data_IF_094743480997
#
_entry.id   IF_094743480997
#
_cell.length_a   1.000
_cell.length_b   1.000
_cell.length_c   1.000
_cell.angle_alpha   90.00
_cell.angle_beta   90.00
_cell.angle_gamma   90.00
#
_symmetry.space_group_name_H-M   'P 1'
#
loop_
_entity.id
_entity.type
_entity.pdbx_description
1 polymer ?
#
# COMPACT_ATOMS: atom_id res chain seq x y z
N UNK A 1 1.97 0.74 -24.99
CA UNK A 1 1.31 1.09 -23.96
C UNK A 1 -0.56 1.17 -24.35
N UNK A 2 -0.58 1.68 -25.10
CA UNK A 2 -2.22 1.38 -25.70
C UNK A 2 -3.49 0.47 -25.41
N UNK A 3 -2.14 -0.99 -26.31
CA UNK A 3 -3.01 -1.79 -26.33
C UNK A 3 -3.07 -2.54 -24.86
N UNK A 4 -2.52 -2.36 -24.04
CA UNK A 4 -2.57 -2.93 -22.05
C UNK A 4 -3.25 -2.08 -21.39
N UNK A 5 -3.42 -0.55 -22.06
CA UNK A 5 -4.29 0.34 -21.61
C UNK A 5 -5.95 0.16 -21.82
N UNK A 6 -5.92 -0.57 -23.14
CA UNK A 6 -7.20 -1.00 -23.46
C UNK A 6 -7.67 -2.62 -22.86
N UNK A 7 -7.04 -3.18 -22.14
CA UNK A 7 -6.86 -4.70 -21.13
C UNK A 7 -6.84 -5.67 -22.62
N UNK A 8 -5.94 -5.20 -23.88
CA UNK A 8 -5.85 -6.13 -25.25
C UNK A 8 -4.72 -6.48 -24.64
N UNK A 9 -4.34 -7.93 -23.52
CA UNK A 9 -3.44 -8.10 -22.99
C UNK A 9 -2.32 -9.20 -23.96
N UNK A 10 -3.33 -10.14 -25.30
CA UNK A 10 -2.13 -10.51 -26.52
C UNK A 10 -1.56 -9.74 -27.29
N UNK A 11 -2.29 -8.23 -27.55
CA UNK A 11 -1.36 -7.34 -28.11
C UNK A 11 -0.69 -6.44 -27.02
N UNK A 12 -0.90 -6.82 -26.09
CA UNK A 12 0.55 -5.99 -25.60
C UNK A 12 1.64 -7.17 -25.20
N UNK A 13 1.48 -8.20 -25.00
CA UNK A 13 2.53 -9.15 -25.30
C UNK A 13 3.51 -9.30 -26.42
N UNK A 14 2.62 -9.06 -27.87
CA UNK A 14 3.03 -9.42 -28.94
C UNK A 14 4.09 -7.78 -29.18
N UNK A 15 3.66 -7.14 -28.55
CA UNK A 15 4.36 -5.83 -28.61
C UNK A 15 5.68 -5.73 -27.63
N UNK A 16 5.56 -6.13 -26.20
CA UNK A 16 6.38 -6.22 -25.74
C UNK A 16 7.71 -7.39 -25.98
N UNK A 17 7.26 -8.73 -26.50
CA UNK A 17 8.14 -9.56 -27.34
C UNK A 17 8.94 -8.86 -28.48
N UNK A 18 8.22 -8.11 -29.41
CA UNK A 18 8.85 -7.94 -30.73
C UNK A 18 10.13 -6.82 -29.97
N UNK A 19 9.94 -6.08 -28.78
CA UNK A 19 10.76 -5.16 -28.77
C UNK A 19 11.47 -5.36 -27.95
N UNK A 20 11.00 -6.74 -26.75
CA UNK A 20 12.86 -7.46 -26.62
C UNK A 20 13.38 -8.33 -27.67
N UNK A 21 13.07 -8.92 -28.62
CA UNK A 21 13.50 -9.38 -29.93
C UNK A 21 14.37 -8.42 -30.19
N UNK A 22 13.89 -7.24 -30.34
CA UNK A 22 15.37 -6.06 -30.78
C UNK A 22 16.10 -5.51 -29.38
N UNK A 23 15.77 -5.86 -28.16
CA UNK A 23 16.58 -5.19 -27.12
C UNK A 23 16.23 -6.14 -25.84
N UNK A 24 17.06 -7.41 -25.94
CA UNK A 24 16.57 -8.76 -24.94
C UNK A 24 16.56 -7.89 -23.61
N UNK A 25 17.63 -6.86 -23.37
CA UNK A 25 18.19 -6.77 -22.13
C UNK A 25 17.95 -5.50 -21.42
N UNK A 26 16.64 -5.29 -22.38
CA UNK A 26 15.86 -3.97 -21.40
C UNK A 26 14.87 -4.29 -20.83
N UNK A 27 14.96 -3.48 -19.73
CA UNK A 27 14.54 -4.24 -17.68
C UNK A 27 13.14 -3.46 -17.82
N UNK A 28 13.02 -2.08 -18.55
CA UNK A 28 11.49 -1.63 -18.27
C UNK A 28 10.12 -2.74 -18.84
N UNK A 29 10.71 -3.05 -20.57
CA UNK A 29 9.54 -3.55 -21.21
C UNK A 29 9.84 -5.08 -20.66
N UNK A 30 10.95 -5.48 -19.77
CA UNK A 30 10.61 -6.84 -19.14
C UNK A 30 9.87 -6.86 -17.95
N UNK A 31 9.64 -5.71 -17.50
CA UNK A 31 9.21 -5.44 -15.64
C UNK A 31 7.57 -5.05 -16.32
N UNK A 32 7.16 -4.64 -17.52
CA UNK A 32 5.83 -4.32 -17.93
C UNK A 32 5.30 -5.03 -18.67
N UNK A 33 6.24 -5.99 -19.54
CA UNK A 33 5.62 -7.80 -20.07
C UNK A 33 5.52 -8.37 -18.69
N UNK A 34 5.86 -8.45 -17.93
CA UNK A 34 5.83 -9.53 -16.22
C UNK A 34 4.46 -8.88 -15.40
N UNK A 35 4.38 -7.88 -16.06
CA UNK A 35 3.13 -7.18 -14.91
C UNK A 35 1.99 -7.66 -16.11
N UNK A 36 1.94 -7.56 -17.74
CA UNK A 36 1.15 -8.08 -18.12
C UNK A 36 0.76 -9.42 -18.22
N UNK A 37 1.49 -10.18 -18.26
CA UNK A 37 1.48 -11.80 -17.14
C UNK A 37 0.93 -12.14 -16.18
N UNK A 38 1.16 -11.01 -15.00
CA UNK A 38 0.83 -11.26 -13.45
C UNK A 38 -0.64 -10.75 -13.60
N UNK A 39 -1.21 -10.06 -14.21
CA UNK A 39 -2.73 -9.61 -14.49
C UNK A 39 -3.51 -10.95 -15.02
N UNK A 40 -2.64 -11.49 -16.33
CA UNK A 40 -3.09 -12.74 -16.61
C UNK A 40 -3.18 -13.80 -15.70
N UNK A 41 -3.01 -13.64 -14.21
CA UNK A 41 -2.70 -14.97 -13.67
C UNK A 41 -2.02 -16.09 -14.20
N UNK A 42 -0.88 -15.71 -15.15
CA UNK A 42 -0.13 -16.55 -15.80
C UNK A 42 1.44 -16.57 -15.11
N UNK A 43 1.88 -16.70 -13.70
CA UNK A 43 2.78 -16.26 -12.84
C UNK A 43 3.64 -17.18 -13.44
N UNK A 44 3.84 -17.83 -14.04
CA UNK A 44 4.96 -18.69 -15.03
C UNK A 44 5.87 -17.74 -15.91
N UNK A 45 5.10 -17.24 -17.02
CA UNK A 45 5.30 -16.81 -17.61
C UNK A 45 6.19 -14.98 -17.32
N UNK A 46 5.36 -14.34 -16.14
CA UNK A 46 6.10 -13.34 -15.26
C UNK A 46 7.22 -13.19 -15.03
N UNK A 47 7.82 -14.87 -14.10
CA UNK A 47 8.87 -14.79 -13.66
C UNK A 47 10.15 -14.92 -14.56
N UNK A 48 9.68 -15.80 -16.31
CA UNK A 48 10.29 -15.63 -17.12
C UNK A 48 10.71 -14.40 -17.55
N UNK A 49 9.65 -14.11 -18.00
CA UNK A 49 9.75 -12.30 -18.15
C UNK A 49 10.80 -11.69 -18.00
N UNK A 50 10.71 -11.39 -16.29
CA UNK A 50 11.82 -10.78 -15.37
C UNK A 50 13.44 -10.98 -15.45
N UNK A 51 13.30 -12.82 -15.52
CA UNK A 51 14.17 -13.27 -15.63
C UNK A 51 15.04 -13.09 -14.37
N UNK A 52 16.44 -13.06 -14.14
CA UNK A 52 17.51 -12.91 -13.19
C UNK A 52 17.85 -11.43 -12.68
N UNK A 53 17.84 -10.27 -13.82
CA UNK A 53 17.85 -9.27 -13.75
C UNK A 53 17.40 -8.69 -12.66
N UNK A 54 17.40 -7.94 -11.09
CA UNK A 54 16.56 -7.30 -10.15
C UNK A 54 16.84 -5.78 -9.98
N UNK A 55 15.91 -4.77 -10.15
CA UNK A 55 15.54 -3.13 -10.45
C UNK A 55 14.44 -3.24 -9.12
N UNK A 56 14.30 -2.44 -8.98
CA UNK A 56 13.35 -2.32 -7.70
C UNK A 56 11.74 -2.21 -7.94
N UNK A 57 11.76 -1.93 -9.75
CA UNK A 57 10.53 -1.85 -10.00
C UNK A 57 10.07 -3.31 -10.39
N UNK A 58 11.53 -4.28 -11.11
CA UNK A 58 11.20 -5.65 -11.11
C UNK A 58 10.60 -6.32 -9.69
N UNK A 59 11.44 -5.80 -8.76
CA UNK A 59 10.82 -6.94 -7.59
C UNK A 59 9.84 -6.46 -7.07
N UNK A 60 8.79 -4.74 -7.33
CA UNK A 60 7.42 -4.68 -7.02
C UNK A 60 6.47 -5.57 -7.63
N UNK A 61 6.79 -5.78 -8.80
CA UNK A 61 6.15 -7.30 -9.80
C UNK A 61 6.92 -8.70 -9.10
N UNK A 62 8.02 -9.22 -8.31
CA UNK A 62 8.37 -10.28 -8.07
C UNK A 62 7.09 -10.51 -6.67
N UNK A 63 7.36 -9.38 -5.74
CA UNK A 63 6.64 -9.14 -4.44
C UNK A 63 5.05 -9.83 -5.00
N UNK A 64 4.68 -8.71 -6.23
CA UNK A 64 3.01 -9.36 -6.61
C UNK A 64 3.22 -10.75 -6.84
N UNK A 65 3.99 -10.99 -7.94
CA UNK A 65 4.37 -12.75 -8.22
C UNK A 65 4.08 -13.74 -6.72
N UNK A 66 5.21 -13.34 -5.86
CA UNK A 66 5.15 -14.42 -4.58
C UNK A 66 3.54 -14.14 -3.87
N UNK A 67 3.14 -13.14 -3.70
CA UNK A 67 1.79 -12.81 -3.10
C UNK A 67 0.96 -13.94 -3.76
N UNK A 68 0.57 -13.46 -5.00
CA UNK A 68 -0.22 -14.42 -6.16
C UNK A 68 0.02 -15.53 -5.88
N UNK A 69 1.32 -16.14 -5.42
CA UNK A 69 1.13 -17.41 -5.54
C UNK A 69 1.34 -17.95 -3.97
N UNK A 70 0.76 -17.14 -2.67
CA UNK A 70 1.08 -17.52 -1.40
C UNK A 70 2.20 -17.56 -0.71
N UNK A 71 3.33 -17.18 -1.82
CA UNK A 71 4.52 -17.11 -0.72
C UNK A 71 4.83 -15.54 -0.39
N UNK A 72 3.95 -15.49 1.01
CA UNK A 72 4.07 -13.98 1.29
C UNK A 72 5.16 -13.23 2.47
N UNK A 73 6.24 -14.31 2.35
CA UNK A 73 7.34 -14.21 2.97
C UNK A 73 8.02 -13.53 1.85
N UNK A 74 8.42 -14.21 0.95
CA UNK A 74 9.27 -13.92 0.00
C UNK A 74 8.30 -12.42 -1.29
N UNK A 75 7.09 -12.33 -0.86
CA UNK A 75 6.58 -11.09 -1.32
C UNK A 75 6.45 -9.98 -0.24
N UNK A 76 6.67 -10.17 1.07
CA UNK A 76 7.34 -9.48 2.01
C UNK A 76 9.46 -8.95 1.52
N UNK A 77 9.58 -9.94 1.28
CA UNK A 77 10.92 -9.24 0.91
C UNK A 77 10.92 -8.70 -0.28
N UNK A 78 10.59 -8.88 -1.26
CA UNK A 78 10.78 -8.04 -2.67
C UNK A 78 10.24 -6.32 -2.10
N UNK A 79 9.20 -6.47 -1.51
CA UNK A 79 8.23 -4.74 -1.31
C UNK A 79 9.40 -4.36 -0.42
N UNK A 80 9.51 -4.55 0.59
CA UNK A 80 10.54 -3.71 1.33
C UNK A 80 11.94 -3.51 0.76
N UNK A 81 12.40 -4.65 0.12
CA UNK A 81 13.77 -4.51 -0.58
C UNK A 81 13.64 -2.98 -1.34
N UNK A 82 12.32 -3.15 -2.56
CA UNK A 82 11.95 -2.31 -3.07
C UNK A 82 11.80 -1.08 -2.64
N UNK A 83 11.07 -1.13 -1.22
CA UNK A 83 10.51 0.38 -0.56
C UNK A 83 11.82 0.84 0.23
N UNK A 84 13.00 0.42 0.20
CA UNK A 84 14.03 0.70 0.95
C UNK A 84 15.19 1.34 -0.10
N UNK A 85 15.37 0.49 -1.45
CA UNK A 85 16.84 1.00 -2.19
C UNK A 85 15.74 1.95 -3.06
N UNK A 86 14.62 1.76 -3.04
CA UNK A 86 14.22 3.10 -4.59
C UNK A 86 14.32 4.38 -4.65
N UNK A 87 14.89 4.66 -5.71
CA UNK A 87 14.90 6.50 -5.54
C UNK A 87 13.54 7.00 -6.08
N UNK A 88 12.68 6.43 -5.80
CA UNK A 88 11.27 6.65 -6.33
C UNK A 88 10.00 6.02 -5.09
N UNK A 89 8.99 6.69 -5.40
CA UNK A 89 7.54 6.52 -4.41
C UNK A 89 6.61 5.13 -4.65
N UNK A 90 7.44 3.82 -3.51
CA UNK A 90 7.31 2.31 -4.74
C UNK A 90 5.39 2.65 -4.11
N UNK A 91 5.44 3.03 -3.11
CA UNK A 91 3.53 3.21 -2.47
C UNK A 91 2.91 3.45 -3.50
N UNK A 92 2.84 4.70 -4.05
CA UNK A 92 2.81 5.08 -5.16
C UNK A 92 2.49 4.43 -6.95
N UNK A 93 3.30 3.95 -6.80
CA UNK A 93 3.80 3.24 -7.49
C UNK A 93 2.81 1.42 -7.65
N UNK A 94 3.15 1.09 -6.70
CA UNK A 94 2.14 -0.14 -6.34
C UNK A 94 1.17 0.02 -6.11
N UNK A 95 0.20 0.82 -6.46
CA UNK A 95 -0.91 1.31 -6.39
C UNK A 95 -1.51 1.99 -7.85
N UNK A 96 -0.71 1.93 -8.62
CA UNK A 96 -0.88 2.47 -9.98
C UNK A 96 -0.66 1.00 -10.86
N UNK A 97 0.36 0.15 -10.25
CA UNK A 97 0.88 -1.18 -10.75
C UNK A 97 -0.17 -2.41 -11.04
N UNK A 98 -0.51 -2.28 -9.27
CA UNK A 98 -0.85 -3.72 -8.76
C UNK A 98 -2.62 -3.62 -8.35
N UNK A 99 -3.13 -4.50 -8.54
CA UNK A 99 -5.00 -4.85 -8.56
C UNK A 99 -4.31 -6.46 -7.15
N UNK A 100 -4.21 -5.76 -5.95
CA UNK A 100 -3.96 -6.56 -5.27
C UNK A 100 -5.79 -7.38 -5.15
N UNK A 101 -5.75 -8.67 -4.48
CA UNK A 101 -6.90 -9.44 -3.99
C UNK A 101 -7.53 -8.04 -2.88
N UNK A 102 -9.21 -8.74 -3.06
CA UNK A 102 -10.29 -7.88 -2.23
C UNK A 102 -9.86 -8.79 -1.06
N UNK A 103 -9.81 -7.06 -0.06
CA UNK A 103 -9.89 -7.30 1.52
C UNK A 103 -10.48 -6.76 2.52
N UNK A 104 -11.01 -6.85 3.22
CA UNK A 104 -12.27 -5.96 4.52
C UNK A 104 -11.20 -5.50 5.26
N UNK A 105 -10.09 -5.89 5.38
CA UNK A 105 -8.82 -5.88 6.63
C UNK A 105 -7.50 -5.52 6.07
N UNK A 106 -7.06 -4.93 6.51
CA UNK A 106 -5.21 -4.34 6.15
C UNK A 106 -4.47 -3.93 7.33
N UNK A 107 -3.71 -4.82 7.65
CA UNK A 107 -2.39 -4.80 8.57
C UNK A 107 -1.65 -3.92 8.03
N UNK A 108 -0.82 -2.92 8.72
CA UNK A 108 -0.02 -1.74 7.91
C UNK A 108 1.18 -1.94 8.26
N UNK A 109 2.34 -2.01 7.14
CA UNK A 109 3.56 -2.32 7.84
C UNK A 109 4.21 -3.95 8.23
N UNK A 110 3.51 -4.76 7.66
CA UNK A 110 3.65 -5.74 7.51
C UNK A 110 4.29 -6.42 6.06
N UNK A 111 4.77 -5.48 5.31
CA UNK A 111 5.40 -5.28 4.01
C UNK A 111 4.13 -5.97 3.00
N UNK A 112 2.98 -6.07 3.42
CA UNK A 112 1.92 -6.23 2.65
C UNK A 112 1.13 -5.79 2.33
N UNK A 113 1.16 -4.41 2.38
CA UNK A 113 0.14 -3.16 2.15
C UNK A 113 0.38 -2.75 0.96
N UNK A 114 1.47 -2.99 0.28
CA UNK A 114 1.85 -2.41 -0.76
C UNK A 114 0.44 -2.83 -1.73
N UNK A 115 0.17 -1.70 -2.91
CA UNK A 115 -0.85 -1.80 -3.81
C UNK A 115 -2.36 -1.07 -3.03
N UNK A 116 -2.01 -1.13 -1.72
CA UNK A 116 -3.24 -0.80 -0.97
C UNK A 116 -3.47 0.88 -0.29
N UNK A 117 -1.90 0.91 -0.43
CA UNK A 117 -2.02 2.63 0.54
C UNK A 117 -0.87 3.20 -0.52
N UNK A 118 -0.44 4.85 0.15
CA UNK A 118 0.56 5.29 -0.12
C UNK A 118 0.57 6.61 0.63
N UNK A 119 1.53 7.44 0.83
CA UNK A 119 2.32 8.28 1.93
C UNK A 119 2.45 8.42 3.51
N UNK A 120 2.65 6.81 3.48
CA UNK A 120 3.13 6.10 4.91
C UNK A 120 4.79 6.07 4.40
N UNK A 121 5.07 6.40 6.00
CA UNK A 121 6.43 5.64 6.00
C UNK A 121 6.89 3.76 5.74
N UNK A 122 8.50 3.38 5.67
CA UNK A 122 8.60 2.26 6.03
C UNK A 122 7.50 1.67 6.80
N UNK A 123 7.45 0.03 7.22
CA UNK A 123 6.60 -0.72 8.08
C UNK A 123 7.77 -0.79 9.29
N UNK A 124 7.41 -0.39 10.51
CA UNK A 124 7.82 -0.44 11.94
C UNK A 124 7.19 -1.23 12.78
N UNK A 125 7.91 -2.30 13.49
CA UNK A 125 7.58 -3.44 14.32
C UNK A 125 7.66 -2.59 16.10
N UNK A 126 6.25 -2.99 16.55
CA UNK A 126 6.65 -3.09 18.31
C UNK A 126 5.93 -4.05 18.80
N UNK A 127 6.56 -4.52 20.24
CA UNK A 127 5.90 -5.27 20.94
C UNK A 127 5.05 -4.64 22.11
N UNK A 128 3.88 -4.87 22.07
CA UNK A 128 2.60 -4.50 22.05
C UNK A 128 2.83 -5.35 24.03
N UNK A 129 1.75 -4.72 24.79
CA UNK A 129 1.93 -5.09 26.29
C UNK A 129 1.63 -6.08 26.72
N UNK A 130 1.12 -7.43 26.01
CA UNK A 130 1.30 -8.87 25.83
C UNK A 130 1.87 -9.78 25.13
N UNK A 131 3.00 -8.84 24.88
CA UNK A 131 4.26 -9.43 24.39
C UNK A 131 4.34 -9.58 22.99
N UNK A 132 2.84 -9.48 22.19
CA UNK A 132 2.73 -10.11 20.63
C UNK A 132 3.68 -8.59 20.05
N UNK A 133 4.32 -8.82 18.76
CA UNK A 133 4.77 -8.29 17.69
C UNK A 133 3.18 -7.68 17.09
N UNK A 134 3.55 -6.41 16.71
CA UNK A 134 3.08 -5.64 15.72
C UNK A 134 3.34 -4.75 14.98
N UNK A 135 2.75 -4.76 13.51
CA UNK A 135 3.20 -3.74 12.53
C UNK A 135 2.40 -2.54 12.67
N UNK A 136 2.92 -1.70 11.95
CA UNK A 136 2.77 0.01 11.84
C UNK A 136 3.01 0.43 10.72
N UNK A 137 2.89 1.53 10.59
CA UNK A 137 3.52 2.74 9.77
C UNK A 137 2.74 3.91 10.07
N UNK A 138 3.98 5.04 9.88
CA UNK A 138 3.39 6.32 10.01
C UNK A 138 3.09 6.89 8.88
N UNK A 139 1.62 8.20 9.36
CA UNK A 139 1.81 8.86 8.09
C UNK A 139 2.29 9.70 7.73
N UNK A 140 2.71 10.34 6.41
CA UNK A 140 3.87 11.22 6.40
C UNK A 140 3.25 12.74 5.69
N UNK A 141 1.95 13.57 6.37
CA UNK A 141 1.01 14.45 5.66
C UNK A 141 0.26 14.55 5.10
N UNK A 142 -0.55 13.95 4.09
CA UNK A 142 -1.35 13.36 2.99
C UNK A 142 -1.13 11.91 2.99
N UNK A 143 -1.74 10.89 3.26
CA UNK A 143 -1.87 9.85 2.45
C UNK A 143 -3.31 8.66 2.31
N UNK A 144 -3.53 8.19 0.99
CA UNK A 144 -4.36 7.11 0.94
C UNK A 144 -4.16 6.06 0.98
N UNK A 145 -5.40 5.47 1.80
CA UNK A 145 -5.75 4.10 1.65
C UNK A 145 -6.81 3.28 0.50
N UNK A 146 -6.77 2.29 -0.12
CA UNK A 146 -7.66 1.75 -1.25
C UNK A 146 -7.76 0.64 -0.82
N UNK A 147 -9.11 0.10 -0.18
CA UNK A 147 -9.16 -1.10 -0.50
C UNK A 147 -10.04 -1.77 -1.45
N UNK A 148 -10.04 -2.32 -1.90
CA UNK A 148 -11.13 -3.25 -2.62
C UNK A 148 -11.60 -4.66 -1.88
N UNK A 149 -13.18 -4.29 -1.68
CA UNK A 149 -13.92 -4.80 -0.99
C UNK A 149 -14.22 -6.31 -1.00
N UNK A 150 -14.31 -7.56 -0.24
CA UNK A 150 -14.90 -8.40 -0.82
C UNK A 150 -16.02 -9.12 -0.58
N UNK A 151 -16.95 -7.94 -0.60
CA UNK A 151 -18.46 -7.64 -0.19
C UNK A 151 -18.86 -5.84 -0.53
N UNK A 152 -20.01 -5.66 -1.14
CA UNK A 152 -20.28 -4.83 -1.64
C UNK A 152 -20.79 -3.71 -0.13
N UNK A 153 -20.68 -2.36 0.21
CA UNK A 153 -20.66 -1.74 1.33
C UNK A 153 -22.14 -1.77 1.46
N UNK A 154 -22.53 -1.81 2.64
CA UNK A 154 -24.35 -1.80 3.06
C UNK A 154 -24.09 -0.78 4.20
N UNK A 155 -25.76 -0.95 4.32
CA UNK A 155 -26.28 0.35 4.90
C UNK A 155 -25.79 -0.24 6.35
N UNK A 156 -25.29 1.00 7.21
CA UNK A 156 -24.43 1.40 8.73
C UNK A 156 -22.97 0.83 8.60
N UNK A 157 -22.50 0.53 7.55
CA UNK A 157 -20.94 0.23 7.18
C UNK A 157 -19.97 1.17 8.27
N UNK A 158 -18.69 1.14 8.61
CA UNK A 158 -17.73 2.04 9.00
C UNK A 158 -16.55 1.58 8.65
N UNK A 159 -15.65 2.38 8.70
CA UNK A 159 -14.11 2.02 8.77
C UNK A 159 -13.80 2.00 10.11
N UNK A 160 -13.10 0.70 10.55
CA UNK A 160 -12.47 0.94 12.00
C UNK A 160 -10.63 1.09 11.70
N UNK A 161 -9.91 2.45 12.50
CA UNK A 161 -8.80 2.48 11.97
C UNK A 161 -8.66 2.46 13.45
N UNK A 162 -7.09 1.82 13.61
CA UNK A 162 -6.51 1.52 14.62
C UNK A 162 -5.39 2.69 14.52
N UNK A 163 -5.30 3.29 15.55
CA UNK A 163 -4.19 4.26 15.59
C UNK A 163 -3.77 5.48 17.29
N UNK A 164 -2.52 5.68 16.83
CA UNK A 164 -1.95 6.42 18.24
C UNK A 164 -1.23 7.75 17.64
N UNK A 165 -0.85 8.77 18.41
CA UNK A 165 -0.47 10.50 18.01
C UNK A 165 0.76 10.04 19.07
N UNK A 166 1.83 11.05 18.54
CA UNK A 166 2.84 11.09 19.07
C UNK A 166 3.13 12.59 19.91
N UNK A 167 2.47 13.43 20.30
CA UNK A 167 2.25 14.74 20.71
C UNK A 167 1.57 14.37 22.43
N UNK A 168 1.95 15.08 23.35
CA UNK A 168 1.23 15.30 24.31
C UNK A 168 -0.09 15.49 24.68
N UNK A 169 -1.10 15.87 23.24
CA UNK A 169 -2.21 16.48 23.20
C UNK A 169 -2.88 15.21 22.28
N UNK A 170 -3.79 15.31 21.71
CA UNK A 170 -4.77 14.55 20.72
C UNK A 170 -4.27 15.74 19.50
N UNK A 171 -4.54 14.71 18.35
CA UNK A 171 -3.88 14.96 17.52
C UNK A 171 -4.84 14.58 16.24
N UNK A 172 -5.23 16.28 15.97
CA UNK A 172 -6.72 16.25 14.71
C UNK A 172 -6.41 15.39 13.47
N UNK A 173 -7.04 14.51 13.27
CA UNK A 173 -6.65 13.72 11.86
C UNK A 173 -7.76 14.03 10.89
N UNK A 174 -7.43 14.41 9.95
CA UNK A 174 -8.74 14.97 9.02
C UNK A 174 -8.93 13.39 7.83
N UNK A 175 -10.15 13.02 7.54
CA UNK A 175 -10.30 11.76 7.27
C UNK A 175 -11.17 12.25 5.61
N UNK A 176 -10.98 11.64 4.66
CA UNK A 176 -12.65 12.01 3.59
C UNK A 176 -12.86 10.45 3.28
N UNK A 177 -13.79 10.20 2.76
CA UNK A 177 -14.49 9.27 2.53
C UNK A 177 -15.77 9.18 1.53
N UNK A 178 -15.81 9.11 0.16
CA UNK A 178 -16.81 9.65 -0.61
C UNK A 178 -17.08 10.90 -0.38
N UNK A 179 -16.17 11.81 -0.58
CA UNK A 179 -16.04 13.44 -0.54
C UNK A 179 -16.60 14.21 1.04
N UNK A 180 -16.62 13.00 1.99
CA UNK A 180 -17.37 13.68 3.17
C UNK A 180 -16.22 13.97 4.20
N UNK A 181 -16.22 14.76 4.42
CA UNK A 181 -14.68 15.20 5.48
C UNK A 181 -15.07 14.78 7.10
N UNK A 182 -14.73 14.12 7.49
CA UNK A 182 -14.83 14.09 9.05
C UNK A 182 -13.54 14.29 10.00
N UNK A 183 -13.24 14.89 10.92
CA UNK A 183 -12.03 15.16 11.55
C UNK A 183 -12.47 14.00 13.37
N UNK A 184 -10.84 13.80 13.23
CA UNK A 184 -11.24 12.59 14.31
C UNK A 184 -9.98 13.29 15.46
N UNK A 185 -9.93 13.25 17.14
CA UNK A 185 -8.99 13.65 18.07
C UNK A 185 -8.06 12.29 17.88
N UNK A 186 -7.15 11.50 17.81
CA UNK A 186 -6.45 10.21 17.83
C UNK A 186 -5.94 10.94 19.01
N UNK A 187 -6.10 10.31 20.28
CA UNK A 187 -5.38 10.40 21.31
C UNK A 187 -3.81 9.58 21.02
N UNK A 188 -3.20 10.52 21.80
CA UNK A 188 -1.30 10.17 22.08
C UNK A 188 -0.87 9.18 23.15
N UNK A 189 -0.09 7.93 23.11
CA UNK A 189 0.70 7.24 24.14
C UNK A 189 -0.47 6.04 24.32
N UNK A 190 -1.38 6.10 23.79
CA UNK A 190 -2.36 4.63 23.47
C UNK A 190 -2.74 3.93 22.18
N UNK A 191 -2.70 3.17 21.87
CA UNK A 191 -3.25 2.57 20.57
C UNK A 191 -5.09 2.66 20.99
N UNK A 192 -5.85 2.88 20.19
CA UNK A 192 -7.27 2.94 20.09
C UNK A 192 -7.80 3.00 18.89
N UNK A 193 -8.86 2.21 18.94
CA UNK A 193 -9.74 2.19 17.51
C UNK A 193 -10.91 3.09 17.55
N UNK A 194 -10.78 3.73 16.37
CA UNK A 194 -11.49 4.67 15.64
C UNK A 194 -12.95 3.87 14.55
N UNK A 195 -13.65 4.63 14.80
CA UNK A 195 -14.71 3.97 14.06
C UNK A 195 -15.36 5.53 12.96
N UNK A 196 -15.11 5.34 11.63
CA UNK A 196 -15.73 6.32 11.00
C UNK A 196 -16.72 5.59 9.90
N UNK A 197 -18.01 6.45 10.05
CA UNK A 197 -19.21 5.86 9.43
C UNK A 197 -18.90 6.27 7.82
N UNK A 198 -19.30 5.06 7.19
CA UNK A 198 -19.31 4.98 5.68
C UNK A 198 -20.20 5.68 5.24
N UNK A 199 -20.30 7.08 4.14
CA UNK A 199 -21.19 7.79 3.63
C UNK A 199 -22.12 6.84 2.82
N UNK A 200 -23.60 7.54 2.72
CA UNK A 200 -24.40 6.41 2.33
C UNK A 200 -24.53 6.44 0.26
N UNK A 201 -23.38 7.52 0.23
CA UNK A 201 -23.58 7.43 -1.59
C UNK A 201 -22.42 6.27 -2.21
N UNK A 202 -21.62 5.71 -1.03
CA UNK A 202 -20.98 4.44 -1.39
C UNK A 202 -21.65 3.34 -0.86
N UNK A 203 -22.94 2.81 -0.44
CA UNK A 203 -23.45 1.55 -0.60
C UNK A 203 -23.69 0.87 -1.58
N UNK A 204 -23.64 0.01 -1.61
CA UNK A 204 -23.35 -0.77 -3.39
C UNK A 204 -22.14 -1.03 -3.78
N UNK A 205 -20.63 -0.33 -2.99
CA UNK A 205 -19.56 -0.29 -4.14
C UNK A 205 -18.87 -1.40 -3.19
N UNK A 206 -18.05 -1.81 -4.36
CA UNK A 206 -16.86 -2.76 -3.76
C UNK A 206 -15.56 -2.43 -3.78
N UNK A 207 -15.54 -1.42 -3.65
CA UNK A 207 -14.27 -0.77 -2.93
C UNK A 207 -14.00 0.70 -2.49
N UNK A 208 -13.54 0.69 -1.30
CA UNK A 208 -13.24 2.60 -0.63
C UNK A 208 -12.21 2.44 -0.84
N UNK A 209 -12.51 4.08 -1.16
CA UNK A 209 -10.83 4.85 -0.50
C UNK A 209 -11.18 5.88 0.96
N UNK A 210 -9.73 6.02 1.36
CA UNK A 210 -10.17 6.85 2.54
C UNK A 210 -8.38 7.63 1.67
N UNK A 211 -9.13 8.82 2.51
CA UNK A 211 -7.94 10.12 2.28
C UNK A 211 -7.32 10.38 3.87
N UNK A 212 -6.06 10.74 4.06
CA UNK A 212 -5.95 10.73 5.42
C UNK A 212 -5.20 11.95 5.33
N UNK A 213 -5.20 13.17 6.33
CA UNK A 213 -4.53 14.70 6.12
C UNK A 213 -4.17 15.10 7.37
N UNK A 214 -3.10 15.21 7.62
CA UNK A 214 -2.42 15.82 9.44
C UNK A 214 -1.00 16.38 9.00
N UNK A 215 -1.12 17.79 9.39
CA UNK A 215 0.29 18.08 8.78
C UNK A 215 1.82 16.87 9.53
N UNK A 216 2.62 16.89 9.16
CA UNK A 216 3.90 16.18 9.90
C UNK A 216 4.49 17.27 10.79
N UNK A 217 5.27 16.28 11.70
CA UNK A 217 6.48 16.99 12.38
C UNK A 217 7.78 16.09 12.20
N UNK A 218 8.89 16.81 12.24
CA UNK A 218 10.00 16.49 12.12
C UNK A 218 10.35 15.46 14.04
N UNK A 219 10.71 14.28 14.50
CA UNK A 219 11.24 14.31 15.35
C UNK A 219 12.26 14.88 16.63
N UNK A 220 13.36 14.83 15.07
CA UNK A 220 14.98 15.42 15.96
C UNK A 220 14.34 17.10 16.30
N UNK A 221 13.46 17.97 15.29
CA UNK A 221 13.38 19.45 16.40
C UNK A 221 12.38 19.47 17.46
N UNK A 222 12.17 18.63 17.58
CA UNK A 222 11.46 18.73 18.60
C UNK A 222 11.69 17.88 20.39
N UNK A 223 12.73 16.89 19.63
CA UNK A 223 12.88 16.06 20.24
C UNK A 223 14.76 16.01 20.46
N UNK A 224 15.30 16.49 21.12
CA UNK A 224 16.75 16.64 20.99
C UNK A 224 17.50 15.13 20.99
N UNK A 225 17.08 14.62 21.67
CA UNK A 225 17.50 13.07 22.37
C UNK A 225 16.96 11.55 20.92
N UNK A 226 16.02 12.82 20.05
CA UNK A 226 15.58 11.96 19.03
C UNK A 226 16.73 12.29 17.74
N UNK A 227 16.91 11.04 16.78
CA UNK A 227 17.90 11.12 15.40
C UNK A 227 16.96 11.09 14.57
N UNK A 228 15.73 10.69 14.55
CA UNK A 228 14.79 10.67 13.25
C UNK A 228 14.36 11.78 13.05
N UNK A 229 14.66 12.28 11.68
CA UNK A 229 14.76 13.37 10.97
C UNK A 229 13.16 13.24 9.64
N UNK A 230 12.60 12.15 9.82
CA UNK A 230 11.91 11.91 8.94
C UNK A 230 10.85 12.70 9.53
N UNK A 231 9.52 13.37 8.20
CA UNK A 231 8.13 14.13 8.47
C UNK A 231 7.55 12.50 8.49
N UNK A 232 6.55 12.48 10.18
CA UNK A 232 5.86 11.81 10.55
C UNK A 232 5.02 12.13 11.21
N UNK A 233 3.38 11.86 11.28
CA UNK A 233 2.40 12.33 11.79
C UNK A 233 1.99 11.55 13.11
N UNK A 234 1.27 10.76 12.65
CA UNK A 234 0.45 9.22 13.96
C UNK A 234 0.87 8.20 13.20
N UNK A 235 0.66 7.10 13.95
CA UNK A 235 1.25 5.74 13.50
C UNK A 235 -0.58 5.27 13.49
N UNK A 236 -0.36 4.32 12.34
CA UNK A 236 -1.43 3.27 12.20
C UNK A 236 -1.29 1.87 11.61
N UNK A 237 -1.71 1.30 12.57
CA UNK A 237 -1.37 -0.49 12.50
C UNK A 237 -2.17 -1.38 11.67
N UNK A 238 -3.83 -0.67 11.64
CA UNK A 238 -4.83 -1.73 11.21
C UNK A 238 -5.75 -0.57 10.40
N UNK A 239 -6.55 -0.82 9.47
CA UNK A 239 -7.64 -0.37 8.71
C UNK A 239 -8.59 -1.74 8.29
N UNK A 240 -9.56 -1.67 8.80
CA UNK A 240 -10.75 -2.57 8.55
C UNK A 240 -12.01 -1.89 8.04
N UNK A 241 -13.11 -2.53 7.23
CA UNK A 241 -14.22 -2.41 6.92
C UNK A 241 -15.44 -3.65 7.57
N UNK A 242 -16.02 -2.74 8.56
CA UNK A 242 -17.02 -3.90 9.29
C UNK A 242 -18.75 -3.20 8.82
#
# INVERSE_FOLDING_TARGET
MAAYERGDHQAAIAAFELMLADQPFFVDGRTDLARVYLEMGDYEGGWEALGNRQTHRSDVIRGALSREQGDLERARFFFEDAEFRAGEDVQALTLQWLKPDATNALTLGNGLDFGYLQGFSFGEELIETDGSPRSYRWLQGDGSIVLPLTRPLEKGSFVRLRMTGTGPTATPLRITIGGQNTTIQVRSGEWRVYRVPVPEELYGQQQIRMVLARPSLVPVQYNPASTDARLLSLMISNVAVE
#
